data_IF_804547309008
#
_entry.id   IF_804547309008
#
_cell.length_a   1.000
_cell.length_b   1.000
_cell.length_c   1.000
_cell.angle_alpha   90.00
_cell.angle_beta   90.00
_cell.angle_gamma   90.00
#
_symmetry.space_group_name_H-M   'P 1'
#
loop_
_entity.id
_entity.type
_entity.pdbx_description
1 polymer ?
#
# COMPACT_ATOMS: atom_id res chain seq x y z
N UNK A 1 -0.93 10.60 30.20
CA UNK A 1 -1.70 10.02 28.90
C UNK A 1 -3.28 10.77 28.86
N UNK A 2 -3.51 12.10 28.46
CA UNK A 2 -4.27 12.74 28.38
C UNK A 2 -5.29 12.44 26.99
N UNK A 3 -6.60 11.34 27.62
CA UNK A 3 -7.19 10.96 26.17
C UNK A 3 -8.03 12.07 25.53
N UNK A 4 -7.58 11.79 24.17
CA UNK A 4 -8.43 12.63 22.90
C UNK A 4 -9.59 11.63 23.45
N UNK A 5 -10.62 11.66 23.76
CA UNK A 5 -12.12 10.85 23.50
C UNK A 5 -12.04 10.92 21.70
N UNK A 6 -12.51 10.37 21.47
CA UNK A 6 -12.82 10.33 19.66
C UNK A 6 -14.55 10.23 20.64
N UNK A 7 -15.38 11.02 19.81
CA UNK A 7 -16.89 11.03 20.27
C UNK A 7 -17.18 9.14 19.52
N UNK A 8 -18.10 8.77 20.18
CA UNK A 8 -18.44 7.39 19.95
C UNK A 8 -19.00 7.26 18.85
N UNK A 9 -19.64 8.60 18.24
CA UNK A 9 -20.23 8.08 16.57
C UNK A 9 -19.08 8.35 15.55
N UNK A 10 -17.99 9.24 16.05
CA UNK A 10 -16.68 9.49 14.86
C UNK A 10 -15.88 7.79 15.45
N UNK A 11 -16.37 7.20 16.24
CA UNK A 11 -15.46 5.95 16.81
C UNK A 11 -16.09 4.60 15.81
N UNK A 12 -17.38 4.57 15.72
CA UNK A 12 -18.32 3.54 15.17
C UNK A 12 -18.45 3.77 13.56
N UNK A 13 -18.57 4.81 13.24
CA UNK A 13 -18.36 5.42 11.89
C UNK A 13 -17.07 4.73 11.32
N UNK A 14 -16.01 5.03 12.19
CA UNK A 14 -14.55 4.44 11.68
C UNK A 14 -14.50 3.11 11.99
N UNK A 15 -15.08 2.26 12.99
CA UNK A 15 -14.94 1.22 12.78
C UNK A 15 -16.11 0.32 11.19
N UNK A 16 -16.89 1.36 10.82
CA UNK A 16 -17.94 0.50 10.15
C UNK A 16 -16.97 0.89 8.73
N UNK A 17 -16.56 1.80 8.26
CA UNK A 17 -15.54 2.32 7.25
C UNK A 17 -14.49 0.94 6.93
N UNK A 18 -13.70 1.37 8.40
CA UNK A 18 -12.69 0.33 8.22
C UNK A 18 -13.24 -1.05 8.12
N UNK A 19 -14.40 -1.61 8.64
CA UNK A 19 -15.02 -2.95 8.51
C UNK A 19 -15.14 -3.26 6.92
N UNK A 20 -16.01 -2.31 6.63
CA UNK A 20 -16.18 -2.59 4.83
C UNK A 20 -15.23 -2.61 4.28
N UNK A 21 -13.84 -1.69 4.29
CA UNK A 21 -12.81 -1.45 3.37
C UNK A 21 -11.66 -3.08 3.51
N UNK A 22 -11.75 -3.38 4.80
CA UNK A 22 -11.13 -4.42 5.54
C UNK A 22 -11.92 -5.76 4.94
N UNK A 23 -13.33 -6.42 5.02
CA UNK A 23 -14.17 -6.79 4.59
C UNK A 23 -13.93 -6.92 3.28
N UNK A 24 -13.95 -6.09 2.20
CA UNK A 24 -13.51 -6.06 1.02
C UNK A 24 -12.29 -6.82 0.71
N UNK A 25 -11.09 -5.90 1.15
CA UNK A 25 -10.36 -6.64 0.65
C UNK A 25 -9.88 -8.41 1.51
N UNK A 26 -10.32 -9.22 2.54
CA UNK A 26 -10.51 -10.12 3.11
C UNK A 26 -11.52 -11.06 1.81
N UNK A 27 -12.47 -10.59 1.57
CA UNK A 27 -13.01 -11.17 0.38
C UNK A 27 -12.82 -11.59 -0.99
N UNK A 28 -12.00 -10.30 -1.35
CA UNK A 28 -11.00 -10.40 -2.62
C UNK A 28 -9.56 -11.00 -2.40
N UNK A 29 -9.33 -11.31 -0.91
CA UNK A 29 -7.83 -12.15 -1.02
C UNK A 29 -8.02 -13.83 -0.53
N UNK A 30 -8.62 -13.41 0.73
CA UNK A 30 -9.20 -15.28 1.17
C UNK A 30 -9.19 -16.21 0.19
N UNK A 31 -10.26 -16.28 -0.59
CA UNK A 31 -10.83 -17.62 -1.81
C UNK A 31 -9.30 -17.64 -2.84
N UNK A 32 -8.51 -16.86 -3.14
CA UNK A 32 -7.93 -18.08 -3.28
C UNK A 32 -6.54 -18.15 -2.76
N UNK A 33 -7.38 -18.47 -1.58
CA UNK A 33 -6.27 -19.75 -1.09
C UNK A 33 -6.94 -21.01 -0.83
N UNK A 34 -8.23 -20.87 -1.45
CA UNK A 34 -9.30 -22.32 -1.68
C UNK A 34 -9.05 -22.37 -3.33
N UNK A 35 -8.17 -22.22 -3.61
CA UNK A 35 -8.38 -22.21 -5.27
C UNK A 35 -7.23 -23.50 -5.26
N UNK A 36 -7.54 -24.40 -6.47
CA UNK A 36 -6.53 -25.31 -6.64
C UNK A 36 -6.30 -24.87 -8.26
N UNK A 37 -6.12 -23.68 -8.39
CA UNK A 37 -5.31 -23.30 -9.51
C UNK A 37 -4.10 -22.48 -9.45
N UNK A 38 -3.41 -22.22 -10.92
CA UNK A 38 -2.21 -21.08 -10.66
C UNK A 38 -2.89 -19.67 -9.95
N UNK A 39 -2.18 -19.14 -9.63
CA UNK A 39 -2.43 -17.90 -9.06
C UNK A 39 -1.02 -16.61 -9.18
N UNK A 40 -1.39 -16.11 -10.02
CA UNK A 40 -0.07 -14.82 -10.01
C UNK A 40 -0.51 -13.59 -9.50
N UNK A 41 -0.02 -12.69 -9.60
CA UNK A 41 0.14 -11.13 -8.63
C UNK A 41 -1.38 -10.66 -9.15
N UNK A 42 -1.34 -10.82 -10.36
CA UNK A 42 -2.24 -9.89 -11.02
C UNK A 42 -3.89 -10.30 -9.96
N UNK A 43 -4.22 -11.41 -9.76
CA UNK A 43 -4.85 -11.37 -8.95
C UNK A 43 -5.35 -11.32 -7.48
N UNK A 44 -4.11 -10.63 -6.75
CA UNK A 44 -4.44 -9.72 -5.97
C UNK A 44 -4.53 -8.51 -5.83
N UNK A 45 -4.79 -7.81 -7.13
CA UNK A 45 -4.87 -6.28 -7.66
C UNK A 45 -6.26 -5.73 -7.11
N UNK A 46 -7.72 -6.65 -7.32
CA UNK A 46 -9.03 -6.15 -6.69
C UNK A 46 -8.36 -6.26 -4.71
N UNK A 47 -8.24 -6.84 -4.42
CA UNK A 47 -7.78 -6.64 -2.73
C UNK A 47 -6.92 -5.49 -2.26
N UNK A 48 -5.93 -5.57 -3.44
CA UNK A 48 -5.05 -4.36 -3.15
C UNK A 48 -5.42 -2.95 -3.79
N UNK A 49 -6.63 -2.86 -3.96
CA UNK A 49 -7.20 -1.71 -4.22
C UNK A 49 -7.81 -1.44 -3.20
N UNK A 50 -9.01 -2.50 -2.52
CA UNK A 50 -9.43 -1.94 -0.95
C UNK A 50 -8.57 -1.49 0.05
N UNK A 51 -7.46 -2.67 -0.43
CA UNK A 51 -6.11 -2.15 0.68
C UNK A 51 -5.50 -0.64 0.66
N UNK A 52 -5.60 -0.07 -0.31
CA UNK A 52 -5.17 1.21 -0.84
C UNK A 52 -6.03 2.55 -0.28
N UNK A 53 -7.15 2.39 -0.59
CA UNK A 53 -8.24 3.03 0.31
C UNK A 53 -8.29 2.90 1.57
N UNK A 54 -8.18 1.69 2.24
CA UNK A 54 -7.94 1.60 3.66
C UNK A 54 -7.23 2.53 4.04
N UNK A 55 -5.76 2.02 3.61
CA UNK A 55 -4.88 3.08 3.54
C UNK A 55 -4.49 4.58 3.62
N UNK A 56 -5.32 5.00 2.57
CA UNK A 56 -5.47 6.13 2.21
C UNK A 56 -6.59 7.17 3.71
N UNK A 57 -7.81 6.38 3.81
CA UNK A 57 -8.74 6.75 5.00
C UNK A 57 -8.03 6.40 6.63
N UNK A 58 -7.02 5.42 6.45
CA UNK A 58 -6.10 5.75 8.10
C UNK A 58 -5.56 6.27 8.01
N UNK A 59 -4.71 7.06 6.49
CA UNK A 59 -3.73 8.20 6.96
C UNK A 59 -4.45 9.79 7.40
N UNK A 60 -5.74 9.91 6.16
CA UNK A 60 -6.64 11.02 6.68
C UNK A 60 -7.01 10.88 7.95
N UNK A 61 -7.37 10.08 8.64
CA UNK A 61 -7.96 10.02 9.73
C UNK A 61 -6.79 10.19 11.18
N UNK A 62 -5.51 9.81 10.43
CA UNK A 62 -4.35 10.47 11.67
C UNK A 62 -4.19 11.94 11.28
N UNK A 63 -4.15 11.94 9.82
CA UNK A 63 -4.04 13.46 9.78
C UNK A 63 -5.06 14.53 10.12
N UNK A 64 -6.15 14.32 10.46
CA UNK A 64 -7.26 14.75 10.99
C UNK A 64 -6.74 15.40 12.59
N UNK A 65 -6.11 14.19 12.84
CA UNK A 65 -6.03 13.98 14.55
C UNK A 65 -4.15 14.03 14.95
N UNK A 66 -3.23 14.62 14.00
CA UNK A 66 -2.11 15.33 13.78
C UNK A 66 -2.13 15.95 14.79
N UNK A 67 -1.86 16.45 16.31
CA UNK A 67 -2.34 17.95 16.82
C UNK A 67 0.48 17.94 16.99
N UNK A 68 0.99 17.53 16.45
CA UNK A 68 2.35 18.30 16.83
C UNK A 68 2.52 18.20 15.55
N UNK A 69 3.35 19.55 15.39
CA UNK A 69 4.25 19.56 13.83
C UNK A 69 4.81 18.34 13.54
N UNK A 70 5.33 17.62 13.86
CA UNK A 70 5.95 16.51 13.95
C UNK A 70 5.27 15.06 13.73
N UNK A 71 4.23 15.21 14.14
CA UNK A 71 3.10 13.86 13.06
C UNK A 71 3.14 14.62 11.45
N UNK A 72 2.67 15.54 11.40
CA UNK A 72 2.37 16.45 10.14
C UNK A 72 3.00 15.99 9.25
N UNK A 73 5.18 16.10 9.70
CA UNK A 73 6.00 16.04 9.43
C UNK A 73 6.29 14.62 8.69
N UNK A 74 5.86 13.80 9.44
CA UNK A 74 5.92 12.34 9.43
C UNK A 74 4.79 11.85 8.14
N UNK A 75 3.81 12.00 8.65
CA UNK A 75 2.34 11.92 7.37
C UNK A 75 2.49 12.38 5.83
N UNK A 76 3.91 13.65 6.18
CA UNK A 76 4.27 14.13 5.23
C UNK A 76 5.42 13.58 3.82
N UNK A 77 6.23 13.32 4.83
CA UNK A 77 7.03 12.90 4.53
C UNK A 77 6.89 11.10 3.91
N UNK A 78 6.04 10.57 4.85
CA UNK A 78 5.48 9.18 4.25
C UNK A 78 4.66 8.89 3.10
N UNK A 79 4.27 10.33 2.48
CA UNK A 79 3.80 10.66 1.68
C UNK A 79 4.45 10.95 0.05
N UNK A 80 5.38 11.94 0.50
CA UNK A 80 6.56 12.19 -0.86
C UNK A 80 7.18 10.79 -0.92
N UNK A 81 7.59 9.71 0.37
CA UNK A 81 8.38 8.42 0.16
C UNK A 81 7.52 7.95 -1.31
N UNK A 82 6.36 7.75 -0.97
CA UNK A 82 5.66 6.72 -1.52
C UNK A 82 5.63 7.15 -3.25
N UNK A 83 5.90 8.70 -3.56
CA UNK A 83 5.47 9.81 -4.66
C UNK A 83 7.03 9.26 -5.08
N UNK A 84 7.89 9.10 -4.48
CA UNK A 84 9.74 8.86 -4.84
C UNK A 84 9.47 7.51 -5.13
N UNK A 85 9.55 6.72 -3.88
CA UNK A 85 9.52 5.37 -4.78
C UNK A 85 8.44 4.89 -6.03
N UNK A 86 7.34 5.31 -6.50
CA UNK A 86 6.84 5.09 -7.53
C UNK A 86 7.74 5.89 -8.87
N UNK A 87 8.09 6.66 -8.55
CA UNK A 87 9.47 7.60 -9.45
C UNK A 87 10.28 6.74 -9.95
N UNK A 88 10.82 6.08 -9.09
CA UNK A 88 12.16 5.50 -9.10
C UNK A 88 11.98 4.01 -9.75
N UNK A 89 10.60 3.62 -9.15
CA UNK A 89 10.17 1.84 -10.19
C UNK A 89 9.38 2.57 -11.70
N UNK A 90 9.02 3.38 -12.15
CA UNK A 90 8.08 4.27 -13.13
C UNK A 90 8.60 3.16 -14.71
N UNK A 91 9.92 2.82 -14.72
CA UNK A 91 10.34 2.37 -16.08
C UNK A 91 9.67 0.49 -15.73
N UNK A 92 9.28 0.25 -14.93
CA UNK A 92 8.68 -1.31 -14.66
C UNK A 92 7.41 -0.81 -15.31
N UNK A 93 6.79 0.08 -14.82
CA UNK A 93 5.26 0.63 -15.63
C UNK A 93 4.77 1.00 -17.07
N UNK A 94 6.10 2.13 -17.56
CA UNK A 94 5.56 3.04 -18.92
C UNK A 94 6.74 1.88 -19.64
N UNK A 95 7.58 0.86 -19.17
CA UNK A 95 8.93 0.69 -20.10
C UNK A 95 10.10 1.29 -19.72
N UNK A 96 11.12 0.97 -20.96
CA UNK A 96 12.49 1.23 -20.87
C UNK A 96 13.52 1.14 -22.48
N UNK A 97 13.75 2.30 -22.68
CA UNK A 97 14.86 1.44 -23.77
C UNK A 97 16.06 0.98 -23.85
N UNK A 98 16.61 0.70 -22.55
CA UNK A 98 18.16 0.38 -22.06
C UNK A 98 18.01 -0.69 -21.31
N UNK A 99 19.44 -1.30 -21.51
CA UNK A 99 19.31 -3.11 -20.97
C UNK A 99 18.97 -2.98 -19.61
N UNK A 100 18.52 -4.13 -19.56
CA UNK A 100 18.03 -4.05 -17.97
C UNK A 100 18.89 -4.03 -17.09
N UNK A 101 19.96 -4.74 -16.89
CA UNK A 101 21.26 -4.86 -15.94
C UNK A 101 21.10 -3.01 -15.68
N UNK A 102 21.08 -2.21 -16.35
CA UNK A 102 20.81 -0.67 -15.58
C UNK A 102 20.21 -0.79 -14.87
N UNK A 103 18.99 -0.93 -14.46
CA UNK A 103 17.90 -1.20 -13.54
C UNK A 103 18.15 -2.37 -12.68
N UNK A 104 19.73 -2.64 -12.11
CA UNK A 104 20.01 -3.72 -10.61
C UNK A 104 19.74 -3.26 -9.94
N UNK A 105 19.92 -1.93 -9.40
CA UNK A 105 19.93 -1.54 -8.30
C UNK A 105 18.60 -1.57 -8.00
N UNK A 106 17.23 -1.87 -8.66
CA UNK A 106 15.86 -1.94 -8.55
C UNK A 106 15.58 -3.30 -7.42
N UNK A 107 16.82 -3.99 -7.67
CA UNK A 107 16.19 -5.37 -7.40
C UNK A 107 16.44 -5.25 -5.32
N UNK A 108 15.73 -4.88 -5.14
CA UNK A 108 15.54 -4.97 -3.24
C UNK A 108 15.21 -5.86 -2.55
N UNK A 109 14.75 -6.64 -3.15
CA UNK A 109 14.24 -8.38 -2.34
C UNK A 109 14.84 -9.45 -3.36
N UNK A 110 15.90 -10.30 -3.36
CA UNK A 110 16.43 -10.78 -3.86
C UNK A 110 16.00 -11.76 -4.45
N UNK A 111 14.20 -11.92 -3.64
CA UNK A 111 13.27 -13.01 -4.95
C UNK A 111 12.93 -12.02 -6.02
N UNK A 112 13.10 -10.82 -6.39
CA UNK A 112 12.70 -10.19 -7.82
C UNK A 112 13.05 -10.77 -8.56
N UNK A 113 12.91 -10.99 -9.03
CA UNK A 113 13.62 -11.76 -10.91
C UNK A 113 13.30 -10.81 -11.97
N UNK A 114 14.35 -9.44 -11.63
CA UNK A 114 13.80 -8.34 -12.89
C UNK A 114 14.64 -8.54 -13.88
N UNK A 115 15.52 -9.17 -13.94
CA UNK A 115 16.81 -8.85 -15.00
C UNK A 115 17.73 -10.00 -14.78
N UNK A 116 17.70 -10.77 -15.59
CA UNK A 116 18.47 -11.93 -15.57
C UNK A 116 20.33 -12.05 -15.76
N UNK A 117 20.93 -12.27 -15.05
CA UNK A 117 22.09 -12.39 -15.02
C UNK A 117 21.90 -14.19 -15.62
N UNK A 118 22.69 -15.10 -16.28
CA UNK A 118 22.72 -16.21 -16.61
C UNK A 118 23.05 -16.69 -15.35
N UNK A 119 22.80 -18.18 -15.05
CA UNK A 119 23.30 -18.66 -13.44
C UNK A 119 24.58 -19.72 -14.11
#
# INVERSE_FOLDING_TARGET
>A
RGICDVSLSAWECHLYVSGILLGGWALHYLPFFLMGRVTYLHHYFPALYFAAMYLAYIVEWNAKRAATPREKVLLATLGLAAIANFIYFAPFTFGFSYPATELASRRWLSTWNIYNEPR
#
